data_IF_867864674327
#
_entry.id   IF_867864674327
#
_cell.length_a   1.000
_cell.length_b   1.000
_cell.length_c   1.000
_cell.angle_alpha   90.00
_cell.angle_beta   90.00
_cell.angle_gamma   90.00
#
_symmetry.space_group_name_H-M   'P 1'
#
loop_
_entity.id
_entity.type
_entity.pdbx_description
1 polymer ?
#
# COMPACT_ATOMS: atom_id res chain seq x y z
N UNK A 1 0.15 6.90 -15.12
CA UNK A 1 -0.07 5.88 -14.34
C UNK A 1 -0.67 6.05 -13.05
N UNK A 2 -2.18 4.76 -13.31
CA UNK A 2 -3.39 4.81 -12.45
C UNK A 2 -3.50 4.27 -10.96
N UNK A 3 -3.48 5.05 -10.16
CA UNK A 3 -3.72 4.61 -8.46
C UNK A 3 -5.16 4.01 -8.75
N UNK A 4 -5.31 2.76 -7.85
CA UNK A 4 -6.68 2.21 -7.49
C UNK A 4 -6.90 3.00 -7.01
N UNK A 5 -7.92 3.39 -6.68
CA UNK A 5 -9.15 3.90 -5.58
C UNK A 5 -9.48 3.24 -4.65
N UNK A 6 -9.32 2.02 -4.60
CA UNK A 6 -9.40 0.70 -3.52
C UNK A 6 -8.26 0.77 -2.51
N UNK A 7 -6.63 0.76 -3.61
CA UNK A 7 -5.51 0.82 -2.34
C UNK A 7 -5.25 1.92 -1.81
N UNK A 8 -5.60 3.33 -2.17
CA UNK A 8 -5.68 4.70 -1.59
C UNK A 8 -7.24 4.63 -0.85
N UNK A 9 -7.90 4.12 -0.54
CA UNK A 9 -8.91 4.00 0.72
C UNK A 9 -8.35 3.26 1.90
N UNK A 10 -7.64 1.53 1.10
CA UNK A 10 -7.39 0.96 2.34
C UNK A 10 -5.95 1.27 2.90
N UNK A 11 -4.88 2.06 2.23
CA UNK A 11 -4.11 2.95 2.84
C UNK A 11 -4.40 3.21 3.54
N UNK A 12 -5.12 4.56 3.30
CA UNK A 12 -5.71 5.71 4.23
C UNK A 12 -6.20 4.94 5.35
N UNK A 13 -7.03 3.66 5.51
CA UNK A 13 -7.42 2.63 6.39
C UNK A 13 -6.16 2.26 7.29
N UNK A 14 -5.24 1.70 7.01
CA UNK A 14 -3.73 1.58 7.41
C UNK A 14 -3.46 2.53 8.10
N UNK A 15 -2.89 3.52 7.65
CA UNK A 15 -2.44 4.76 8.12
C UNK A 15 -2.99 5.49 9.97
N UNK A 16 -4.20 4.93 10.26
CA UNK A 16 -5.07 5.26 11.37
C UNK A 16 -4.49 4.15 12.24
N UNK A 17 -3.48 3.09 11.81
CA UNK A 17 -3.71 1.71 13.28
C UNK A 17 -2.53 1.35 13.19
N UNK A 18 -1.49 1.48 11.88
CA UNK A 18 -0.47 1.12 11.67
C UNK A 18 0.37 2.22 11.57
N UNK A 19 1.60 2.26 12.19
CA UNK A 19 3.04 3.22 12.01
C UNK A 19 3.07 3.67 10.63
N UNK A 20 2.86 4.23 9.56
CA UNK A 20 3.72 3.77 8.20
C UNK A 20 2.29 3.97 7.35
N UNK A 21 1.69 2.88 8.15
CA UNK A 21 0.29 2.50 7.54
C UNK A 21 0.75 0.97 6.91
N UNK A 22 1.65 0.50 7.41
CA UNK A 22 2.43 -0.91 6.88
C UNK A 22 3.69 -1.52 7.73
N UNK A 23 3.19 -3.06 8.02
CA UNK A 23 3.87 -4.14 9.03
C UNK A 23 5.43 -3.60 8.43
N UNK A 24 6.48 -2.88 7.57
CA UNK A 24 7.63 -2.73 6.93
C UNK A 24 7.59 -1.63 6.29
N UNK A 25 8.66 -0.70 6.58
CA UNK A 25 8.71 0.48 5.98
C UNK A 25 8.93 0.28 4.22
N UNK A 26 9.74 0.05 3.75
CA UNK A 26 9.81 -0.74 2.17
C UNK A 26 8.52 -0.53 2.26
N UNK A 27 7.59 -1.32 2.64
CA UNK A 27 6.59 -1.30 1.68
C UNK A 27 5.34 0.27 2.06
N UNK A 28 5.98 1.42 2.58
CA UNK A 28 4.85 2.32 2.19
C UNK A 28 5.43 3.08 0.64
N UNK A 29 5.92 2.46 0.45
CA UNK A 29 6.79 3.13 -0.98
C UNK A 29 7.20 4.88 -1.32
N UNK A 30 7.63 4.81 0.17
CA UNK A 30 8.79 6.22 0.58
C UNK A 30 9.72 6.61 -0.70
N UNK A 31 10.57 5.87 -1.01
CA UNK A 31 11.60 6.02 -1.78
C UNK A 31 10.98 6.61 -3.20
N UNK A 32 9.72 5.94 -3.94
CA UNK A 32 9.41 6.19 -5.29
C UNK A 32 8.20 6.82 -5.54
N UNK A 33 7.85 6.96 -4.06
CA UNK A 33 6.31 7.41 -3.85
C UNK A 33 4.86 6.66 -4.59
N UNK A 34 4.05 7.18 -4.50
CA UNK A 34 2.78 7.44 -4.88
C UNK A 34 2.50 6.06 -3.66
N UNK A 35 0.89 5.26 -4.12
CA UNK A 35 0.20 4.58 -2.74
C UNK A 35 0.53 3.01 -3.30
N UNK A 36 0.80 2.47 -2.01
CA UNK A 36 1.09 1.08 -2.20
C UNK A 36 0.35 0.01 -2.70
N UNK A 37 -0.05 -1.09 -3.52
CA UNK A 37 -0.74 -1.87 -4.03
C UNK A 37 -0.83 -2.83 -2.82
N UNK A 38 -2.28 -2.88 -2.61
CA UNK A 38 -2.68 -3.56 -1.75
C UNK A 38 -3.15 -4.97 -2.79
N UNK A 39 -1.90 -6.41 -2.22
CA UNK A 39 -2.08 -7.52 -2.80
C UNK A 39 -3.08 -8.92 -2.61
N UNK A 40 -4.01 -9.52 -2.70
CA UNK A 40 -4.37 -10.02 -2.22
C UNK A 40 -4.71 -11.86 -2.58
N UNK A 41 -3.81 -11.62 -3.59
CA UNK A 41 -3.19 -13.27 -4.34
C UNK A 41 -2.39 -12.87 -5.18
N UNK A 42 -1.44 -13.84 -5.21
CA UNK A 42 -0.73 -14.38 -6.44
C UNK A 42 -0.59 -15.57 -7.48
N UNK A 43 -0.66 -15.84 -7.99
CA UNK A 43 -0.05 -17.35 -8.90
C UNK A 43 1.24 -17.10 -9.46
N UNK A 44 2.27 -18.26 -9.68
CA UNK A 44 3.45 -18.09 -10.28
C UNK A 44 3.59 -17.73 -11.32
N UNK A 45 4.66 -17.30 -11.81
CA UNK A 45 5.42 -16.24 -12.85
C UNK A 45 4.98 -17.36 -14.12
#
# INVERSE_FOLDING_TARGET
MSFPRRSKALFSRAKRVIPGGVNSPVRAFGAVGGVPRFLVRGKGS
#
